data_IF_327156227537
#
_entry.id   IF_327156227537
#
_cell.length_a   1.000
_cell.length_b   1.000
_cell.length_c   1.000
_cell.angle_alpha   90.00
_cell.angle_beta   90.00
_cell.angle_gamma   90.00
#
_symmetry.space_group_name_H-M   'P 1'
#
loop_
_entity.id
_entity.type
_entity.pdbx_description
1 polymer ?
#
# COMPACT_ATOMS: atom_id res chain seq x y z
N UNK A 1 16.15 22.27 25.98
CA UNK A 1 15.45 20.75 26.04
C UNK A 1 14.40 20.36 26.98
N UNK A 2 14.56 20.98 28.41
CA UNK A 2 13.40 20.63 29.69
C UNK A 2 12.45 21.95 29.34
N UNK A 3 11.95 22.36 28.17
CA UNK A 3 11.04 23.61 28.06
C UNK A 3 9.53 22.99 28.57
N UNK A 4 8.88 23.41 29.35
CA UNK A 4 7.87 22.30 29.93
C UNK A 4 6.80 22.70 28.51
N UNK A 5 6.52 23.27 27.54
CA UNK A 5 5.99 23.53 25.90
C UNK A 5 6.30 22.67 24.99
N UNK A 6 5.66 21.47 24.60
CA UNK A 6 6.33 20.67 23.96
C UNK A 6 6.45 21.35 22.41
N UNK A 7 6.14 22.18 22.04
CA UNK A 7 6.03 22.84 21.13
C UNK A 7 7.95 23.36 20.91
N UNK A 8 7.82 24.03 22.32
CA UNK A 8 9.36 24.42 21.96
C UNK A 8 10.70 23.59 22.15
N UNK A 9 10.25 22.41 22.94
CA UNK A 9 10.66 21.27 22.41
C UNK A 9 11.57 20.93 21.28
N UNK A 10 10.22 20.57 20.68
CA UNK A 10 10.47 20.09 19.23
C UNK A 10 11.02 21.50 18.00
N UNK A 11 11.01 22.60 18.73
CA UNK A 11 11.62 23.36 18.06
C UNK A 11 13.31 23.11 18.07
N UNK A 12 13.28 22.85 19.64
CA UNK A 12 15.26 22.53 19.89
C UNK A 12 15.70 21.45 19.65
N UNK A 13 14.70 20.36 19.61
CA UNK A 13 15.21 19.28 18.57
C UNK A 13 15.44 19.53 17.15
N UNK A 14 15.68 20.59 16.81
CA UNK A 14 15.53 20.92 14.82
C UNK A 14 16.94 21.81 15.52
N UNK A 15 17.53 22.47 16.52
CA UNK A 15 18.66 22.53 16.68
C UNK A 15 19.76 21.87 16.91
N UNK A 16 19.63 20.27 17.22
CA UNK A 16 20.42 19.56 17.54
C UNK A 16 20.90 18.68 15.91
N UNK A 17 20.28 19.10 14.57
CA UNK A 17 21.26 18.38 13.71
C UNK A 17 22.28 18.62 13.45
N UNK A 18 22.65 20.06 13.23
CA UNK A 18 24.26 20.41 13.75
C UNK A 18 25.05 20.02 14.79
N UNK A 19 24.86 19.96 15.94
CA UNK A 19 25.29 19.03 16.98
C UNK A 19 25.52 17.52 16.61
N UNK A 20 24.43 17.23 15.80
CA UNK A 20 24.92 15.35 15.49
C UNK A 20 26.43 15.67 14.05
N UNK A 21 26.68 16.65 13.97
CA UNK A 21 27.83 16.38 12.66
C UNK A 21 29.14 16.74 14.01
N UNK A 22 28.64 17.32 15.33
CA UNK A 22 30.11 17.48 16.04
C UNK A 22 29.97 16.59 17.26
N UNK A 23 29.16 16.45 17.52
CA UNK A 23 29.28 15.24 18.83
C UNK A 23 27.86 14.75 19.00
N UNK A 24 27.84 13.61 18.31
CA UNK A 24 26.58 13.17 18.33
C UNK A 24 26.14 12.07 19.55
N UNK A 25 27.12 11.75 20.49
CA UNK A 25 26.41 11.67 21.84
C UNK A 25 26.18 12.69 22.52
N UNK A 26 26.16 13.55 22.33
CA UNK A 26 26.07 14.55 23.50
C UNK A 26 24.37 15.53 22.63
N UNK A 27 24.27 15.54 21.58
CA UNK A 27 22.97 15.46 21.00
C UNK A 27 21.69 14.73 20.78
N UNK A 28 22.29 12.86 21.07
CA UNK A 28 21.48 12.22 21.62
C UNK A 28 20.95 12.00 22.39
N UNK A 29 21.50 12.13 23.75
CA UNK A 29 21.55 12.48 25.41
C UNK A 29 20.48 14.20 25.06
N UNK A 30 20.76 14.76 24.52
CA UNK A 30 19.89 16.20 24.61
C UNK A 30 18.51 16.10 23.84
N UNK A 31 18.32 15.05 22.94
CA UNK A 31 16.95 14.75 22.14
C UNK A 31 15.99 13.61 23.00
N UNK A 32 17.08 13.12 23.81
CA UNK A 32 16.14 11.76 24.96
C UNK A 32 15.71 12.88 25.81
N UNK A 33 16.51 13.64 26.04
CA UNK A 33 15.63 14.70 27.93
C UNK A 33 14.70 15.59 26.80
N UNK A 34 14.63 15.91 25.56
CA UNK A 34 13.43 16.20 24.79
C UNK A 34 11.97 15.86 25.24
N UNK A 35 12.06 14.24 24.55
CA UNK A 35 11.50 13.04 24.51
C UNK A 35 10.32 13.04 25.86
N UNK A 36 11.50 12.82 27.30
CA UNK A 36 11.25 12.59 28.08
C UNK A 36 9.60 12.25 28.45
N UNK A 37 9.25 13.30 28.56
CA UNK A 37 7.65 14.28 29.19
C UNK A 37 6.78 14.09 28.16
N UNK A 38 6.77 14.08 26.98
CA UNK A 38 5.92 14.11 25.79
C UNK A 38 6.74 13.44 24.58
N UNK A 39 5.95 12.08 24.23
CA UNK A 39 6.27 11.46 23.14
C UNK A 39 6.01 12.05 21.70
N UNK A 40 5.44 13.23 21.58
CA UNK A 40 4.63 14.06 20.43
C UNK A 40 5.80 14.21 20.05
N UNK A 41 7.12 14.97 21.02
CA UNK A 41 8.42 15.49 20.54
C UNK A 41 9.05 14.15 19.39
N UNK A 42 9.19 13.01 19.97
CA UNK A 42 9.52 11.96 19.62
C UNK A 42 9.02 11.58 18.21
N UNK A 43 7.66 11.61 18.13
CA UNK A 43 6.45 11.47 16.93
C UNK A 43 6.77 12.43 15.95
N UNK A 44 7.32 13.50 15.54
CA UNK A 44 7.36 14.47 14.83
C UNK A 44 7.82 14.62 13.79
N UNK A 45 7.61 15.50 12.72
CA UNK A 45 8.69 15.00 11.63
C UNK A 45 10.14 14.98 11.90
N UNK A 46 10.66 15.95 12.71
CA UNK A 46 12.07 16.19 12.75
C UNK A 46 12.98 14.94 13.58
N UNK A 47 11.42 14.09 14.52
CA UNK A 47 11.90 13.33 15.42
C UNK A 47 12.36 11.75 14.44
N UNK A 48 11.24 11.77 13.16
CA UNK A 48 11.98 10.18 12.36
C UNK A 48 13.01 10.97 11.64
N UNK A 49 13.14 12.04 10.95
CA UNK A 49 14.75 12.35 10.79
C UNK A 49 16.10 11.91 11.73
N UNK A 50 16.18 12.60 12.79
CA UNK A 50 16.52 12.31 14.30
C UNK A 50 16.95 11.09 13.91
N UNK A 51 15.92 9.91 14.35
CA UNK A 51 16.11 8.61 14.14
C UNK A 51 16.89 7.90 13.24
N UNK A 52 16.58 8.64 11.72
CA UNK A 52 17.41 8.15 10.38
C UNK A 52 19.01 8.73 10.82
N UNK A 53 19.30 9.79 11.51
CA UNK A 53 20.97 9.94 11.80
C UNK A 53 21.35 9.22 12.86
N UNK A 54 20.64 8.47 13.82
CA UNK A 54 21.44 7.71 14.88
C UNK A 54 21.35 6.60 15.14
N UNK A 55 20.33 6.00 14.15
CA UNK A 55 19.84 4.49 14.28
C UNK A 55 20.99 4.12 12.95
N UNK A 56 21.57 2.60 13.05
CA UNK A 56 21.61 1.85 14.19
C UNK A 56 22.72 2.65 15.65
N UNK A 57 23.42 3.53 15.14
CA UNK A 57 24.80 3.56 16.35
C UNK A 57 24.28 3.83 17.74
N UNK A 58 22.80 4.60 17.99
CA UNK A 58 22.43 4.74 19.27
C UNK A 58 21.21 3.98 19.41
N UNK A 59 20.51 2.91 19.22
CA UNK A 59 19.89 2.27 19.60
C UNK A 59 19.23 1.90 21.15
N UNK A 60 20.79 2.02 21.60
CA UNK A 60 20.34 1.91 23.17
C UNK A 60 19.58 2.74 23.51
N UNK A 61 19.52 3.93 23.56
CA UNK A 61 19.51 5.26 24.19
C UNK A 61 18.05 5.63 23.35
N UNK A 62 17.71 5.43 22.24
CA UNK A 62 16.61 6.11 21.34
C UNK A 62 15.74 4.95 21.43
N UNK A 63 15.76 3.50 21.25
CA UNK A 63 14.74 2.28 21.45
C UNK A 63 13.82 2.66 22.09
N UNK A 64 14.09 2.92 23.82
CA UNK A 64 12.83 3.05 24.73
C UNK A 64 12.20 4.11 24.43
N UNK A 65 12.68 5.17 23.51
CA UNK A 65 11.31 5.92 23.21
C UNK A 65 10.45 5.71 21.92
N UNK A 66 11.09 5.13 21.22
CA UNK A 66 10.12 4.57 20.14
C UNK A 66 9.47 3.10 20.68
N UNK A 67 9.89 2.45 21.35
CA UNK A 67 9.09 1.39 22.49
C UNK A 67 7.64 1.94 23.03
N UNK A 68 8.14 3.11 23.62
CA UNK A 68 7.21 3.54 24.38
C UNK A 68 5.98 4.71 23.32
N UNK A 69 6.29 5.27 22.37
CA UNK A 69 5.48 5.37 21.39
C UNK A 69 4.34 4.74 20.80
N UNK A 70 4.92 3.33 21.09
CA UNK A 70 3.90 2.13 20.11
C UNK A 70 3.09 1.79 21.44
N UNK A 71 3.04 1.80 22.67
CA UNK A 71 2.36 1.34 23.79
C UNK A 71 1.59 3.19 24.24
N UNK A 72 1.93 4.32 23.77
CA UNK A 72 1.75 5.58 24.27
C UNK A 72 -0.30 5.26 23.57
N UNK A 73 -0.63 6.15 24.74
CA UNK A 73 -2.08 6.60 25.04
C UNK A 73 -2.65 7.39 23.41
N UNK A 74 -1.86 8.03 22.71
CA UNK A 74 -1.69 8.90 22.20
C UNK A 74 -1.97 8.41 20.69
N UNK A 75 -3.25 8.37 19.80
CA UNK A 75 -3.24 7.43 18.58
C UNK A 75 -1.97 7.86 17.29
N UNK A 76 -1.99 9.21 17.16
CA UNK A 76 -0.95 9.72 16.45
C UNK A 76 0.46 9.00 16.57
N UNK A 77 0.81 9.03 17.68
CA UNK A 77 2.27 8.98 18.26
C UNK A 77 1.83 7.09 18.78
N UNK A 78 0.92 6.20 18.44
CA UNK A 78 1.40 4.89 18.39
C UNK A 78 1.71 4.49 17.08
N UNK A 79 0.34 5.12 15.97
CA UNK A 79 1.40 5.01 14.59
C UNK A 79 2.27 5.72 13.69
N UNK A 80 3.03 6.47 14.66
CA UNK A 80 4.36 7.07 14.25
C UNK A 80 5.23 5.68 15.03
N UNK A 81 5.18 5.58 16.34
CA UNK A 81 5.69 4.34 16.46
C UNK A 81 5.85 3.19 15.92
N UNK A 82 4.92 2.50 15.81
CA UNK A 82 4.87 1.16 14.83
C UNK A 82 5.38 1.69 13.52
N UNK A 83 4.95 2.27 12.72
CA UNK A 83 5.97 2.72 11.31
C UNK A 83 7.52 2.73 11.80
N UNK A 84 7.48 3.28 12.93
CA UNK A 84 9.17 3.50 13.20
C UNK A 84 9.76 1.96 13.39
N UNK A 85 9.26 1.43 14.39
CA UNK A 85 9.61 -0.22 14.27
C UNK A 85 9.53 -1.15 13.27
N UNK A 86 8.83 -0.83 12.52
CA UNK A 86 8.44 -1.60 11.03
C UNK A 86 9.69 -1.00 10.12
N UNK A 87 10.10 0.51 10.04
CA UNK A 87 11.03 0.66 9.04
C UNK A 87 12.76 0.61 9.80
N UNK A 88 12.75 0.73 10.72
CA UNK A 88 13.95 -0.44 11.47
C UNK A 88 13.76 -1.62 11.55
N UNK A 89 12.94 -2.80 12.09
CA UNK A 89 13.08 -4.18 11.29
C UNK A 89 13.35 -4.07 9.83
N UNK A 90 12.83 -3.45 8.74
CA UNK A 90 13.14 -3.59 7.48
C UNK A 90 14.79 -3.62 6.97
N UNK A 91 15.56 -2.10 8.02
CA UNK A 91 16.93 -1.81 7.33
C UNK A 91 17.49 -2.10 8.43
N UNK A 92 17.00 -2.66 9.09
CA UNK A 92 18.16 -2.69 10.68
C UNK A 92 18.09 -4.54 11.51
N UNK A 93 17.19 -4.73 10.93
CA UNK A 93 16.83 -6.22 12.10
C UNK A 93 16.40 -6.02 13.50
N UNK A 94 15.98 -4.44 13.54
CA UNK A 94 15.50 -4.07 15.23
C UNK A 94 14.19 -4.46 15.71
N UNK A 95 13.72 -4.14 16.71
CA UNK A 95 12.31 -4.27 17.32
C UNK A 95 11.62 -5.15 17.26
N UNK A 96 12.33 -6.39 16.81
CA UNK A 96 11.29 -7.69 15.95
C UNK A 96 9.91 -8.00 16.98
N UNK A 97 10.16 -8.03 18.15
CA UNK A 97 9.23 -8.29 18.88
C UNK A 97 7.78 -7.22 19.17
N UNK A 98 8.45 -5.74 19.47
CA UNK A 98 7.39 -4.80 18.93
C UNK A 98 6.34 -4.37 17.29
N UNK A 99 7.92 -5.27 16.19
CA UNK A 99 7.04 -5.43 15.07
C UNK A 99 5.93 -6.69 14.93
N UNK A 100 6.42 -7.83 15.53
CA UNK A 100 5.11 -8.73 15.56
C UNK A 100 4.02 -8.48 16.07
N UNK A 101 3.98 -7.71 17.45
CA UNK A 101 3.00 -7.00 18.25
C UNK A 101 2.25 -6.16 17.45
N UNK A 102 2.85 -5.26 16.40
CA UNK A 102 2.11 -3.83 15.63
C UNK A 102 1.62 -4.35 14.06
N UNK A 103 1.77 -5.84 13.73
CA UNK A 103 0.75 -6.09 13.02
C UNK A 103 -0.39 -6.82 13.55
N UNK A 104 -0.64 -7.20 14.52
CA UNK A 104 -1.91 -7.84 14.85
C UNK A 104 -2.25 -6.75 16.10
N UNK A 105 -2.17 -5.78 16.63
CA UNK A 105 -2.20 -4.78 17.41
C UNK A 105 -3.40 -3.73 17.20
N UNK A 106 -3.23 -2.48 18.15
CA UNK A 106 -4.27 -1.51 17.60
C UNK A 106 -4.47 -1.29 15.98
N UNK A 107 -5.78 -0.75 15.79
CA UNK A 107 -5.99 0.14 14.09
C UNK A 107 -4.96 1.13 14.26
N UNK A 108 -4.04 2.12 14.96
CA UNK A 108 -3.24 2.51 14.70
C UNK A 108 -1.34 2.26 14.62
N UNK A 109 -1.47 0.79 15.55
CA UNK A 109 -0.50 0.32 15.14
C UNK A 109 -0.18 -0.45 13.69
N UNK A 110 -1.18 -1.19 13.48
CA UNK A 110 -1.24 -1.62 11.99
C UNK A 110 -1.36 -0.71 10.84
N UNK A 111 -1.94 0.56 10.87
CA UNK A 111 -1.74 1.78 10.49
C UNK A 111 0.02 2.00 9.93
N UNK A 112 0.24 2.07 10.90
CA UNK A 112 2.08 2.69 10.77
C UNK A 112 2.41 1.49 10.34
N UNK A 113 2.38 0.58 11.00
CA UNK A 113 3.10 -0.78 9.72
C UNK A 113 2.49 -0.80 8.27
N UNK A 114 1.22 -0.77 7.79
CA UNK A 114 0.98 -0.30 6.49
C UNK A 114 1.72 0.79 5.65
N UNK A 115 1.94 1.99 7.03
CA UNK A 115 2.44 3.06 6.17
C UNK A 115 4.12 3.09 5.79
N UNK A 116 4.53 2.29 6.87
CA UNK A 116 5.78 2.09 6.45
C UNK A 116 6.54 0.89 5.70
N UNK A 117 5.38 -0.22 5.65
CA UNK A 117 5.72 -0.44 4.08
C UNK A 117 5.48 -0.57 2.96
N UNK A 118 4.27 0.54 2.77
CA UNK A 118 3.99 1.16 1.98
C UNK A 118 4.83 1.98 1.09
N UNK A 119 5.39 2.66 1.82
CA UNK A 119 6.86 4.23 1.52
C UNK A 119 7.53 3.14 1.42
N UNK A 120 8.03 2.17 1.54
CA UNK A 120 9.55 1.54 1.11
C UNK A 120 9.07 0.17 0.16
N UNK A 121 7.65 0.23 -0.16
CA UNK A 121 7.68 -0.96 -1.39
C UNK A 121 8.07 -0.64 -2.88
N UNK A 122 8.25 0.17 -3.27
CA UNK A 122 9.04 0.45 -4.16
C UNK A 122 10.28 0.80 -4.23
N UNK A 123 10.81 0.56 -2.95
CA UNK A 123 12.69 0.49 -3.22
C UNK A 123 12.85 -0.92 -3.54
N UNK A 124 13.57 -1.27 -4.56
CA UNK A 124 13.89 -2.70 -4.70
C UNK A 124 14.55 -3.17 -3.31
N UNK A 125 15.63 -2.78 -2.95
CA UNK A 125 16.19 -3.57 -1.39
C UNK A 125 14.98 -3.97 -0.53
N UNK A 126 13.97 -3.36 -0.34
CA UNK A 126 13.15 -3.67 0.72
C UNK A 126 11.96 -4.34 0.10
N UNK A 127 11.74 -4.49 -1.47
CA UNK A 127 10.14 -4.99 -1.90
C UNK A 127 9.62 -6.18 -1.53
N UNK A 128 10.68 -7.09 -1.22
CA UNK A 128 10.05 -8.23 -0.86
C UNK A 128 9.52 -8.31 0.27
N UNK A 129 10.61 -7.69 1.47
CA UNK A 129 10.06 -7.51 2.67
C UNK A 129 8.46 -6.64 3.02
N UNK A 130 8.33 -5.88 2.27
CA UNK A 130 7.33 -5.10 1.91
C UNK A 130 5.53 -5.90 1.80
N UNK A 131 5.89 -6.30 0.73
CA UNK A 131 4.75 -7.72 0.06
C UNK A 131 4.96 -8.88 0.90
N UNK A 132 5.81 -9.45 1.82
CA UNK A 132 5.37 -10.00 2.92
C UNK A 132 4.63 -9.54 3.98
N UNK A 133 4.51 -8.22 4.06
CA UNK A 133 3.95 -7.42 5.06
C UNK A 133 2.12 -7.24 4.72
N UNK A 134 2.36 -6.46 3.59
CA UNK A 134 1.46 -5.69 3.10
C UNK A 134 -0.06 -7.15 2.52
N UNK A 135 0.86 -8.23 2.17
CA UNK A 135 0.09 -9.40 2.23
C UNK A 135 -0.73 -9.72 3.07
N UNK A 136 -0.52 -9.57 4.41
CA UNK A 136 -1.11 -10.05 5.99
C UNK A 136 -2.13 -8.51 6.19
N UNK A 137 -1.91 -7.37 5.23
CA UNK A 137 -3.03 -6.55 5.88
C UNK A 137 -4.29 -6.10 4.14
N UNK A 138 -4.25 -7.13 3.35
CA UNK A 138 -4.97 -7.70 2.41
C UNK A 138 -6.63 -7.43 2.33
N UNK A 139 -6.70 -8.34 3.70
CA UNK A 139 -7.97 -8.24 4.10
C UNK A 139 -7.95 -7.85 5.63
N UNK A 140 -7.74 -6.95 6.15
CA UNK A 140 -7.56 -6.63 7.52
C UNK A 140 -8.82 -6.21 7.90
N UNK A 141 -9.33 -6.44 9.12
CA UNK A 141 -10.42 -6.03 9.14
C UNK A 141 -10.91 -4.34 8.90
N UNK A 142 -10.14 -3.43 9.24
CA UNK A 142 -10.21 -2.10 9.52
C UNK A 142 -9.71 -1.71 7.76
N UNK A 143 -11.47 -1.29 7.41
CA UNK A 143 -11.38 -0.59 6.26
C UNK A 143 -10.34 0.73 6.21
N UNK A 144 -9.72 1.59 7.08
CA UNK A 144 -8.80 2.55 6.75
C UNK A 144 -7.27 1.88 6.88
N UNK A 145 -7.52 0.64 7.30
CA UNK A 145 -5.72 0.20 6.69
C UNK A 145 -6.12 -0.50 5.48
N UNK A 146 -6.87 -1.25 4.92
CA UNK A 146 -7.13 -1.67 3.58
C UNK A 146 -6.66 0.01 2.66
N UNK A 147 -7.61 0.79 3.07
CA UNK A 147 -7.24 1.70 2.24
C UNK A 147 -5.63 2.27 2.03
N UNK A 148 -5.19 1.90 2.53
CA UNK A 148 -3.72 2.25 2.79
C UNK A 148 -3.33 0.98 2.02
N UNK A 149 -3.20 0.09 1.63
CA UNK A 149 -2.87 -0.76 1.22
C UNK A 149 -3.68 -0.44 -0.59
N UNK A 150 -4.56 -0.44 -0.85
CA UNK A 150 -4.85 0.03 -2.47
C UNK A 150 -4.02 1.40 -2.91
N UNK A 151 -3.81 2.39 -1.84
CA UNK A 151 -3.40 3.22 -2.11
C UNK A 151 -1.71 3.69 -3.09
N UNK A 152 -1.23 1.66 -2.79
CA UNK A 152 -0.35 1.82 -3.59
C UNK A 152 0.00 2.21 -5.12
N UNK A 153 -1.55 1.74 -5.18
CA UNK A 153 -1.65 1.45 -7.02
C UNK A 153 -2.03 2.95 -7.02
N UNK A 154 -1.85 4.21 -6.44
CA UNK A 154 -1.94 5.76 -7.18
C UNK A 154 -0.76 6.20 -7.73
N UNK A 155 -0.44 6.18 -8.42
CA UNK A 155 0.73 6.95 -9.08
C UNK A 155 2.06 6.31 -9.29
N UNK A 156 2.23 5.15 -9.59
CA UNK A 156 3.21 3.88 -10.09
C UNK A 156 3.02 3.38 -11.58
N UNK A 157 3.23 3.72 -12.49
CA UNK A 157 2.92 3.00 -13.71
C UNK A 157 4.08 1.86 -13.70
N UNK A 158 4.87 2.04 -13.30
CA UNK A 158 6.26 0.67 -13.61
C UNK A 158 5.84 -0.50 -12.39
N UNK A 159 4.71 -0.40 -11.29
CA UNK A 159 4.54 -1.78 -10.60
C UNK A 159 3.93 -3.04 -12.33
N UNK A 160 3.29 -2.97 -12.87
CA UNK A 160 2.80 -3.28 -13.75
C UNK A 160 4.06 -4.53 -14.70
N UNK A 161 4.66 -3.92 -15.09
CA UNK A 161 6.16 -4.42 -15.73
C UNK A 161 6.91 -5.29 -14.76
N UNK A 162 6.66 -5.34 -13.58
CA UNK A 162 7.66 -5.82 -12.66
C UNK A 162 7.18 -7.51 -12.15
N UNK A 163 7.53 -8.71 -12.99
CA UNK A 163 7.25 -9.87 -13.03
C UNK A 163 7.70 -9.99 -11.34
N UNK A 164 8.21 -10.04 -10.63
CA UNK A 164 8.06 -10.19 -9.29
C UNK A 164 6.89 -10.02 -8.26
N UNK A 165 6.06 -8.54 -8.96
CA UNK A 165 5.25 -7.91 -8.29
C UNK A 165 3.81 -8.87 -8.59
N UNK A 166 3.43 -9.57 -9.76
CA UNK A 166 2.87 -10.43 -10.04
C UNK A 166 1.86 -11.09 -9.23
N UNK A 167 2.07 -12.04 -8.46
CA UNK A 167 2.37 -12.89 -7.07
C UNK A 167 1.65 -12.03 -6.04
N UNK A 168 1.98 -10.90 -5.74
CA UNK A 168 1.29 -9.78 -5.07
C UNK A 168 0.12 -9.27 -5.47
N UNK A 169 0.00 -8.95 -6.83
CA UNK A 169 -0.82 -8.04 -7.72
C UNK A 169 -2.07 -9.17 -7.55
N UNK A 170 -1.58 -10.47 -8.34
CA UNK A 170 -2.95 -11.74 -8.01
C UNK A 170 -3.64 -11.97 -6.70
N UNK A 171 -2.95 -11.59 -5.56
CA UNK A 171 -3.53 -11.95 -3.89
C UNK A 171 -4.05 -10.42 -3.89
N UNK A 172 -3.97 -9.15 -4.51
CA UNK A 172 -4.80 -7.90 -4.30
C UNK A 172 -5.81 -8.17 -4.83
N UNK A 173 -6.08 -8.35 -5.89
CA UNK A 173 -7.05 -8.48 -6.74
C UNK A 173 -8.43 -9.40 -6.25
N UNK A 174 -7.83 -10.69 -5.37
CA UNK A 174 -8.65 -11.85 -4.79
C UNK A 174 -8.65 -11.21 -3.08
N UNK A 175 -8.38 -10.02 -2.68
CA UNK A 175 -8.66 -9.48 -1.53
C UNK A 175 -9.58 -8.52 -1.46
N UNK A 176 -10.02 -8.20 -0.02
CA UNK A 176 -11.25 -7.15 0.57
C UNK A 176 -10.60 -6.13 -0.11
N UNK A 177 -9.70 -5.53 0.44
CA UNK A 177 -9.20 -4.53 -0.39
C UNK A 177 -9.56 -3.72 -1.68
N UNK A 178 -9.34 -5.19 -2.61
CA UNK A 178 -9.70 -4.92 -3.68
C UNK A 178 -11.12 -4.61 -4.34
N UNK A 179 -11.82 -5.62 -3.66
CA UNK A 179 -13.42 -5.40 -3.22
C UNK A 179 -14.43 -4.07 -3.07
N UNK A 180 -12.86 -3.29 -1.67
CA UNK A 180 -14.00 -2.20 -1.40
C UNK A 180 -14.15 -1.11 -2.11
N UNK A 181 -12.91 -1.36 -3.52
CA UNK A 181 -12.70 0.08 -4.24
C UNK A 181 -11.70 -0.43 -5.59
N UNK A 182 -12.40 -1.46 -6.61
CA UNK A 182 -11.48 -1.31 -7.66
C UNK A 182 -11.11 -0.46 -8.66
N UNK A 183 -11.40 0.53 -8.49
CA UNK A 183 -11.66 1.66 -9.38
C UNK A 183 -9.80 2.09 -9.66
N UNK A 184 -9.45 2.64 -8.96
CA UNK A 184 -7.87 2.58 -8.85
C UNK A 184 -7.12 2.07 -9.67
N UNK A 185 -6.86 0.68 -9.46
CA UNK A 185 -6.21 -0.42 -10.16
C UNK A 185 -6.77 -0.48 -11.47
N UNK A 186 -7.91 -0.75 -12.12
CA UNK A 186 -8.71 -0.44 -13.11
C UNK A 186 -8.01 1.14 -14.10
N UNK A 187 -8.29 2.24 -13.29
CA UNK A 187 -7.18 3.30 -14.24
C UNK A 187 -5.52 3.28 -14.17
N UNK A 188 -5.01 2.47 -13.27
CA UNK A 188 -3.83 2.42 -13.41
C UNK A 188 -3.42 1.57 -14.49
N UNK A 189 -4.15 0.05 -15.04
CA UNK A 189 -4.28 -0.07 -16.05
C UNK A 189 -4.05 0.31 -17.32
N UNK A 190 -4.98 0.64 -17.25
CA UNK A 190 -5.80 2.35 -18.27
C UNK A 190 -4.57 2.87 -19.08
N UNK A 191 -4.28 3.53 -17.68
CA UNK A 191 -4.05 5.16 -18.23
C UNK A 191 -2.55 5.01 -18.24
N UNK A 192 -1.41 4.16 -17.69
CA UNK A 192 -0.24 3.99 -17.06
C UNK A 192 0.15 2.70 -18.02
N UNK A 193 -0.22 1.41 -18.43
CA UNK A 193 0.56 0.49 -18.77
C UNK A 193 0.51 1.01 -20.20
N UNK A 194 1.76 0.60 -20.93
CA UNK A 194 2.07 0.66 -22.28
C UNK A 194 2.93 -0.44 -23.24
N UNK A 195 2.60 -1.10 -22.15
CA UNK A 195 3.05 -2.66 -22.80
C UNK A 195 2.43 -3.36 -23.73
N UNK A 196 2.86 -4.36 -23.97
CA UNK A 196 2.01 -5.50 -24.62
C UNK A 196 0.79 -5.82 -23.26
N UNK A 197 -0.46 -5.80 -23.58
CA UNK A 197 -1.33 -6.36 -23.02
C UNK A 197 -1.44 -7.82 -22.69
N UNK A 198 -0.90 -8.61 -23.45
CA UNK A 198 -0.37 -9.82 -22.96
C UNK A 198 0.50 -10.36 -22.11
N UNK A 199 1.37 -9.54 -21.92
CA UNK A 199 2.03 -9.67 -20.03
C UNK A 199 1.24 -9.41 -19.20
N UNK A 200 -0.12 -8.72 -19.29
CA UNK A 200 -1.35 -8.87 -18.22
C UNK A 200 -2.09 -9.72 -18.11
N UNK A 201 -1.99 -10.95 -18.95
CA UNK A 201 -3.31 -11.65 -19.24
C UNK A 201 -3.78 -12.06 -18.17
N UNK A 202 -3.06 -13.12 -17.02
CA UNK A 202 -3.58 -13.20 -15.82
C UNK A 202 -4.09 -12.34 -15.27
N UNK A 203 -3.59 -11.09 -14.85
CA UNK A 203 -3.86 -9.87 -14.09
C UNK A 203 -5.30 -9.70 -15.16
N UNK A 204 -5.68 -9.68 -15.90
CA UNK A 204 -6.86 -9.11 -16.26
C UNK A 204 -8.04 -10.27 -16.33
N UNK A 205 -7.91 -11.85 -16.32
CA UNK A 205 -8.59 -12.94 -16.30
C UNK A 205 -8.55 -12.67 -14.85
N UNK A 206 -7.76 -12.70 -13.75
CA UNK A 206 -8.43 -12.66 -12.63
C UNK A 206 -8.95 -11.52 -11.70
N UNK A 207 -8.76 -10.26 -12.82
CA UNK A 207 -9.40 -8.94 -12.12
C UNK A 207 -11.12 -9.49 -12.53
N UNK A 208 -11.16 -9.62 -13.83
CA UNK A 208 -12.73 -10.01 -14.61
C UNK A 208 -13.01 -10.99 -13.74
N UNK A 209 -13.11 -12.16 -13.42
CA UNK A 209 -13.42 -13.34 -12.61
C UNK A 209 -13.62 -12.37 -11.27
N UNK A 210 -12.92 -12.34 -10.83
CA UNK A 210 -12.94 -10.85 -9.04
C UNK A 210 -14.39 -10.31 -9.26
N UNK A 211 -14.43 -9.12 -10.78
CA UNK A 211 -15.80 -8.62 -10.52
C UNK A 211 -16.94 -9.08 -10.72
N UNK A 212 -16.49 -10.14 -11.55
CA UNK A 212 -18.01 -10.81 -11.47
C UNK A 212 -18.66 -11.86 -10.63
N UNK A 213 -17.70 -12.65 -10.08
CA UNK A 213 -17.75 -12.82 -8.91
C UNK A 213 -18.79 -12.08 -7.88
N UNK A 214 -17.45 -10.91 -6.93
CA UNK A 214 -17.26 -9.76 -6.05
C UNK A 214 -18.24 -8.76 -5.45
N UNK A 215 -18.50 -8.25 -6.85
CA UNK A 215 -19.01 -7.10 -7.33
C UNK A 215 -20.36 -6.80 -8.08
N UNK A 216 -21.44 -7.81 -7.98
CA UNK A 216 -22.22 -8.23 -9.15
C UNK A 216 -23.23 -7.14 -8.41
N UNK A 217 -23.36 -6.45 -7.23
CA UNK A 217 -24.42 -6.03 -6.99
C UNK A 217 -24.17 -4.25 -7.50
N UNK A 218 -23.02 -3.97 -7.00
CA UNK A 218 -22.51 -2.21 -6.98
C UNK A 218 -22.26 -2.12 -8.63
N UNK A 219 -22.18 -3.49 -9.64
CA UNK A 219 -21.46 -2.99 -10.82
C UNK A 219 -22.35 -3.07 -11.50
N UNK A 220 -23.95 -3.45 -11.39
CA UNK A 220 -25.20 -3.25 -12.01
C UNK A 220 -26.05 -1.87 -11.84
N UNK A 221 -25.79 -1.25 -10.81
CA UNK A 221 -26.20 0.26 -10.32
C UNK A 221 -25.47 0.95 -11.53
N UNK A 222 -26.19 1.93 -11.88
CA UNK A 222 -25.47 2.22 -13.67
C UNK A 222 -24.96 3.95 -12.66
N UNK A 223 -25.62 4.21 -11.40
CA UNK A 223 -25.00 5.42 -11.03
C UNK A 223 -23.88 5.34 -10.58
N UNK A 224 -22.75 4.31 -10.31
CA UNK A 224 -22.18 4.01 -9.41
C UNK A 224 -20.96 3.91 -10.63
N UNK A 225 -19.39 4.99 -10.22
CA UNK A 225 -17.80 5.06 -11.20
C UNK A 225 -17.71 3.66 -11.72
N UNK A 226 -18.01 2.94 -10.91
CA UNK A 226 -17.50 1.38 -10.90
C UNK A 226 -18.44 0.59 -12.73
N UNK A 227 -19.54 1.05 -13.39
CA UNK A 227 -19.82 0.80 -14.38
C UNK A 227 -18.85 1.01 -15.39
N UNK A 228 -18.81 2.14 -15.46
CA UNK A 228 -18.02 2.85 -16.39
C UNK A 228 -15.95 2.36 -16.14
N UNK A 229 -15.59 2.06 -15.06
CA UNK A 229 -14.64 1.04 -15.03
C UNK A 229 -14.26 -0.30 -15.68
N UNK A 230 -15.69 -1.26 -15.68
CA UNK A 230 -16.32 -2.62 -15.77
C UNK A 230 -16.11 -2.14 -18.04
N UNK A 231 -16.46 -1.34 -18.18
CA UNK A 231 -16.47 -0.75 -19.71
C UNK A 231 -14.79 -0.37 -19.91
N UNK A 232 -14.47 -0.13 -19.51
CA UNK A 232 -13.16 0.11 -19.83
C UNK A 232 -12.38 -1.38 -19.48
N UNK A 233 -12.47 -2.31 -18.74
CA UNK A 233 -12.31 -3.85 -19.09
C UNK A 233 -12.55 -4.19 -19.71
N UNK A 234 -13.86 -4.23 -20.21
CA UNK A 234 -14.24 -4.82 -21.43
C UNK A 234 -13.25 -4.33 -23.05
N UNK A 235 -12.87 -2.90 -22.67
CA UNK A 235 -12.07 -2.87 -24.06
C UNK A 235 -10.72 -3.12 -23.49
N UNK A 236 -10.06 -3.39 -22.53
CA UNK A 236 -8.78 -4.08 -22.56
C UNK A 236 -8.85 -5.30 -22.76
N UNK A 237 -9.78 -6.51 -22.68
CA UNK A 237 -10.12 -7.85 -23.41
C UNK A 237 -10.34 -8.08 -24.53
N UNK A 238 -10.74 -6.76 -25.31
CA UNK A 238 -10.50 -6.85 -26.45
C UNK A 238 -9.25 -6.79 -27.33
N UNK A 239 -8.95 -5.61 -26.49
CA UNK A 239 -7.11 -5.52 -26.98
C UNK A 239 -6.60 -6.40 -27.10
N UNK A 240 -6.90 -7.97 -25.58
CA UNK A 240 -6.28 -8.63 -24.99
C UNK A 240 -6.07 -9.70 -26.40
N UNK A 241 -7.56 -10.05 -26.90
CA UNK A 241 -8.20 -10.82 -27.96
C UNK A 241 -7.49 -10.59 -28.91
N UNK A 242 -7.28 -9.31 -29.52
CA UNK A 242 -6.75 -8.82 -31.00
C UNK A 242 -5.08 -9.42 -31.06
N UNK A 243 -4.55 -9.21 -30.16
CA UNK A 243 -3.09 -9.63 -29.55
C UNK A 243 -2.72 -10.71 -29.33
N UNK A 244 -4.19 -12.03 -28.65
CA UNK A 244 -3.30 -12.99 -28.66
C UNK A 244 -3.79 -14.16 -30.08
N UNK A 245 -4.67 -13.10 -30.74
CA UNK A 245 -4.91 -13.42 -32.18
C UNK A 245 -3.33 -13.79 -33.48
N UNK A 246 -2.92 -12.40 -32.93
CA UNK A 246 -1.87 -12.17 -33.68
C UNK A 246 -0.49 -12.91 -33.33
N UNK A 247 -0.40 -12.88 -32.03
CA UNK A 247 0.46 -13.68 -31.62
C UNK A 247 0.37 -15.03 -31.21
N UNK A 248 -0.88 -16.17 -32.17
CA UNK A 248 -0.86 -17.30 -32.13
C UNK A 248 -1.15 -18.01 -30.64
N UNK A 249 -1.80 -17.55 -29.78
CA UNK A 249 -2.07 -17.80 -28.08
C UNK A 249 -3.46 -18.45 -28.10
N UNK A 250 -3.74 -19.35 -28.47
CA UNK A 250 -5.34 -20.34 -28.88
C UNK A 250 -5.79 -20.10 -27.17
N UNK A 251 -5.46 -20.46 -26.19
CA UNK A 251 -6.05 -20.54 -25.09
C UNK A 251 -6.08 -19.24 -24.66
N UNK A 252 -5.37 -18.05 -24.54
CA UNK A 252 -5.77 -17.25 -23.98
C UNK A 252 -6.84 -16.22 -25.00
N UNK A 253 -7.02 -16.95 -26.43
CA UNK A 253 -7.96 -16.01 -27.41
C UNK A 253 -9.46 -16.70 -26.73
N UNK A 254 -9.43 -18.25 -26.38
CA UNK A 254 -10.47 -18.68 -26.02
C UNK A 254 -10.74 -18.24 -24.56
N UNK A 255 -10.24 -17.88 -23.50
CA UNK A 255 -10.25 -17.76 -22.55
C UNK A 255 -10.96 -15.83 -22.61
N UNK A 256 -10.46 -15.35 -23.68
CA UNK A 256 -10.98 -13.23 -23.57
C UNK A 256 -12.39 -13.78 -24.16
N UNK A 257 -12.99 -14.96 -24.65
CA UNK A 257 -14.39 -15.19 -25.17
C UNK A 257 -14.94 -15.32 -24.01
N UNK A 258 -14.78 -16.71 -23.30
CA UNK A 258 -15.19 -17.31 -22.02
C UNK A 258 -15.91 -15.80 -20.87
N UNK A 259 -14.90 -14.86 -20.90
CA UNK A 259 -15.15 -13.71 -20.07
C UNK A 259 -16.04 -12.92 -20.69
N UNK A 260 -16.43 -12.86 -21.94
CA UNK A 260 -17.16 -11.83 -22.51
C UNK A 260 -18.40 -12.61 -22.01
N UNK A 261 -18.77 -14.16 -22.60
CA UNK A 261 -19.76 -14.38 -22.15
C UNK A 261 -20.22 -14.68 -20.65
N UNK A 262 -19.19 -14.44 -19.78
CA UNK A 262 -19.45 -14.53 -18.43
C UNK A 262 -20.23 -13.67 -18.35
N UNK A 263 -19.39 -12.04 -18.28
CA UNK A 263 -19.93 -10.60 -18.49
C UNK A 263 -21.31 -10.01 -18.96
N UNK A 264 -21.56 -11.24 -20.32
CA UNK A 264 -22.89 -11.22 -20.75
C UNK A 264 -23.76 -11.65 -20.13
N UNK A 265 -24.00 -12.96 -19.19
CA UNK A 265 -24.64 -13.77 -18.44
C UNK A 265 -24.68 -13.32 -17.24
N UNK A 266 -23.60 -12.96 -16.55
CA UNK A 266 -23.98 -12.30 -15.11
C UNK A 266 -24.05 -10.75 -14.97
N UNK A 267 -24.58 -10.25 -16.57
CA UNK A 267 -25.21 -8.39 -16.84
C UNK A 267 -24.12 -7.48 -16.24
N UNK A 268 -22.53 -7.62 -15.78
CA UNK A 268 -21.91 -7.14 -15.41
C UNK A 268 -21.77 -5.68 -16.80
N UNK A 269 -22.13 -4.61 -15.86
CA UNK A 269 -22.09 -3.24 -17.01
C UNK A 269 -22.67 -2.78 -18.20
N UNK A 270 -22.02 -2.38 -19.05
CA UNK A 270 -23.23 -1.97 -20.16
C UNK A 270 -23.12 -2.99 -21.63
N UNK A 271 -22.07 -4.15 -21.17
CA UNK A 271 -22.21 -5.50 -22.03
C UNK A 271 -23.22 -5.44 -23.09
N UNK A 272 -24.62 -5.00 -22.31
CA UNK A 272 -25.57 -5.81 -23.13
C UNK A 272 -26.38 -4.69 -24.26
N UNK A 273 -25.52 -3.42 -23.79
CA UNK A 273 -26.41 -2.07 -24.74
C UNK A 273 -25.33 -2.04 -25.93
N UNK A 274 -23.93 -2.84 -25.47
CA UNK A 274 -23.21 -2.73 -26.93
C UNK A 274 -23.43 -4.15 -27.45
N UNK A 275 -23.84 -5.06 -27.51
CA UNK A 275 -24.58 -6.08 -27.89
C UNK A 275 -26.09 -5.54 -28.96
N UNK A 276 -26.85 -5.14 -28.44
CA UNK A 276 -27.95 -4.04 -28.70
C UNK A 276 -27.35 -3.29 -30.25
N UNK A 277 -26.20 -2.55 -30.35
CA UNK A 277 -25.71 -1.63 -31.30
C UNK A 277 -25.12 -2.54 -32.14
N UNK A 278 -24.47 -3.69 -31.93
CA UNK A 278 -23.91 -4.69 -33.30
C UNK A 278 -25.72 -5.11 -33.80
N UNK A 279 -26.50 -5.41 -33.11
CA UNK A 279 -27.43 -5.79 -34.23
C UNK A 279 -28.60 -4.84 -35.16
N UNK A 280 -28.15 -3.34 -34.97
CA UNK A 280 -28.64 -2.48 -35.94
C UNK A 280 -27.81 -1.94 -36.77
#
# INVERSE_FOLDING_TARGET
>A
MRDPHPAVRMAAAEMLFPVLNIDKDQAVAWYVMACEEDLRVGASPRGIEFYNYTIPSHLEQIGPIIRRMVFSNVDEVVKEGARQVTARQIFHCCFQDEFQLCQTGSVPQRQGVAEAAASLFHTPRHMADCQIILLRLLNDPAREIRDKVRNLFRGESNMLNNTALKPFILKFIDSQTFADDPTVFIWLIKEHYTGSILFLKDILFSLCETIIRKVPEQSRERSTGLAHDVSELVSLILRLYEQSITESQGETTSRCLDIWDDFFQNRVGIVHELAKAIEQ
#
